data_IF_697652633490
#
_entry.id   IF_697652633490
#
_cell.length_a   1.000
_cell.length_b   1.000
_cell.length_c   1.000
_cell.angle_alpha   90.00
_cell.angle_beta   90.00
_cell.angle_gamma   90.00
#
_symmetry.space_group_name_H-M   'P 1'
#
loop_
_entity.id
_entity.type
_entity.pdbx_description
1 polymer ?
#
# COMPACT_ATOMS: atom_id res chain seq x y z
N UNK A 1 15.71 -8.90 19.01
CA UNK A 1 15.04 -7.01 19.54
C UNK A 1 13.45 -7.52 19.35
N UNK A 2 12.89 -6.85 20.09
CA UNK A 2 11.67 -6.36 20.26
C UNK A 2 10.64 -5.80 19.78
N UNK A 3 9.32 -5.74 18.33
CA UNK A 3 8.75 -4.31 17.92
C UNK A 3 7.91 -4.36 18.13
N UNK A 4 6.84 -4.05 18.65
CA UNK A 4 5.81 -3.76 18.87
C UNK A 4 5.36 -2.99 17.47
N UNK A 5 4.46 -3.45 16.26
CA UNK A 5 3.45 -3.11 14.73
C UNK A 5 2.09 -2.68 15.77
N UNK A 6 1.99 -1.33 14.95
CA UNK A 6 0.83 -0.48 15.01
C UNK A 6 0.19 -0.37 13.49
N UNK A 7 -0.62 -0.98 13.09
CA UNK A 7 -1.40 -0.77 11.57
C UNK A 7 -3.17 -0.49 12.04
N UNK A 8 -3.07 0.82 12.23
CA UNK A 8 -4.60 1.35 12.32
C UNK A 8 -5.31 1.79 10.71
N UNK A 9 -6.61 1.02 10.28
CA UNK A 9 -7.53 0.53 9.24
C UNK A 9 -8.56 1.73 10.05
N UNK A 10 -9.33 1.81 8.88
CA UNK A 10 -10.87 2.93 9.27
C UNK A 10 -11.75 2.14 9.83
N UNK A 11 -11.69 0.95 10.25
CA UNK A 11 -13.01 0.18 11.17
C UNK A 11 -11.79 -1.15 12.17
N UNK A 12 -10.64 -0.56 11.94
CA UNK A 12 -10.00 -1.68 13.12
C UNK A 12 -8.09 -1.00 13.13
N UNK A 13 -7.91 -1.72 14.17
CA UNK A 13 -6.35 -1.62 14.30
C UNK A 13 -5.86 -2.68 14.93
N UNK A 14 -4.98 -3.07 14.03
CA UNK A 14 -4.04 -4.48 14.13
C UNK A 14 -2.72 -4.20 14.83
N UNK A 15 -2.28 -5.06 15.73
CA UNK A 15 -1.10 -4.63 16.36
C UNK A 15 -0.23 -6.08 16.30
N UNK A 16 0.67 -5.76 16.02
CA UNK A 16 1.67 -7.58 16.13
C UNK A 16 2.81 -7.14 17.08
N UNK A 17 3.38 -7.99 18.04
CA UNK A 17 4.72 -7.98 18.77
C UNK A 17 5.28 -8.91 17.65
N UNK A 18 6.39 -9.12 17.70
CA UNK A 18 7.83 -9.44 16.92
C UNK A 18 9.25 -9.35 17.70
N UNK A 19 9.29 -10.67 17.98
CA UNK A 19 10.77 -11.06 18.48
C UNK A 19 11.81 -11.69 17.63
N UNK A 20 12.57 -10.65 16.78
CA UNK A 20 13.62 -10.64 15.76
C UNK A 20 12.60 -10.49 14.63
N UNK A 21 12.70 -11.83 13.90
CA UNK A 21 11.41 -11.82 12.76
C UNK A 21 10.38 -12.58 12.71
N UNK A 22 10.51 -13.22 14.05
CA UNK A 22 9.38 -14.32 14.45
C UNK A 22 8.16 -13.42 14.83
N UNK A 23 6.84 -13.11 14.53
CA UNK A 23 5.91 -12.95 15.58
C UNK A 23 5.40 -13.47 16.34
N UNK A 24 5.29 -12.46 17.38
CA UNK A 24 5.00 -13.77 19.17
C UNK A 24 3.82 -13.25 19.38
N UNK A 25 2.88 -12.04 18.72
CA UNK A 25 1.56 -12.01 18.92
C UNK A 25 1.03 -11.09 18.00
N UNK A 26 -0.51 -11.57 17.82
CA UNK A 26 -1.18 -10.76 17.07
C UNK A 26 -2.43 -10.70 17.51
N UNK A 27 -2.88 -9.09 17.40
CA UNK A 27 -4.83 -8.48 17.87
C UNK A 27 -5.17 -8.01 16.60
N UNK A 28 -6.37 -8.05 16.50
CA UNK A 28 -7.28 -7.12 15.47
C UNK A 28 -8.32 -6.91 16.63
N UNK A 29 -8.05 -5.43 16.69
CA UNK A 29 -9.43 -4.70 17.50
C UNK A 29 -9.87 -3.40 16.81
N UNK A 30 -11.14 -4.05 16.81
CA UNK A 30 -12.59 -3.78 15.78
C UNK A 30 -13.00 -2.34 16.50
N UNK A 31 -13.39 -1.53 15.71
CA UNK A 31 -13.96 -0.28 16.22
C UNK A 31 -15.82 -0.37 15.60
N UNK A 32 -16.39 -0.13 16.42
CA UNK A 32 -17.75 0.38 15.69
C UNK A 32 -18.46 1.50 15.24
N UNK A 33 -18.69 1.64 13.80
CA UNK A 33 -19.30 3.12 13.35
C UNK A 33 -19.94 3.93 14.68
N UNK A 34 -20.88 3.65 15.57
CA UNK A 34 -20.60 4.28 16.79
C UNK A 34 -19.95 4.59 17.27
N UNK A 35 -19.14 4.21 17.49
CA UNK A 35 -17.65 4.35 18.51
C UNK A 35 -17.01 5.72 17.57
N UNK A 36 -16.81 5.10 16.35
CA UNK A 36 -15.86 6.53 16.07
C UNK A 36 -16.62 7.52 14.67
N UNK A 37 -18.38 7.53 15.24
CA UNK A 37 -19.17 8.65 14.58
C UNK A 37 -18.65 9.84 15.52
N UNK A 38 -18.11 9.30 16.77
CA UNK A 38 -17.77 10.39 17.58
C UNK A 38 -17.01 11.17 17.83
N UNK A 39 -15.89 11.25 16.47
CA UNK A 39 -14.68 11.69 16.48
C UNK A 39 -14.68 12.81 15.18
N UNK A 40 -14.91 14.32 15.21
CA UNK A 40 -14.78 15.43 14.08
C UNK A 40 -13.71 14.88 12.90
N UNK A 41 -12.82 14.23 13.22
CA UNK A 41 -11.40 14.56 13.17
C UNK A 41 -10.75 12.89 13.05
N UNK A 42 -9.93 12.26 12.51
CA UNK A 42 -9.16 10.74 12.66
C UNK A 42 -8.31 11.52 13.80
N UNK A 43 -7.47 12.13 14.22
CA UNK A 43 -6.66 12.75 14.96
C UNK A 43 -6.94 12.34 16.41
N UNK A 44 -8.16 12.97 16.64
CA UNK A 44 -9.01 12.81 18.01
C UNK A 44 -9.36 11.06 18.61
N UNK A 45 -9.46 9.94 17.61
CA UNK A 45 -9.31 8.80 17.59
C UNK A 45 -8.02 8.52 18.36
N UNK A 46 -7.05 8.73 18.46
CA UNK A 46 -5.50 8.35 19.40
C UNK A 46 -5.78 7.76 20.72
N UNK A 47 -6.40 9.15 21.39
CA UNK A 47 -6.34 8.62 22.63
C UNK A 47 -7.34 6.72 22.81
N UNK A 48 -8.34 7.05 22.34
CA UNK A 48 -9.64 5.75 22.04
C UNK A 48 -8.37 4.90 21.86
N UNK A 49 -7.95 5.05 20.53
CA UNK A 49 -7.53 3.53 19.72
C UNK A 49 -5.94 3.07 20.64
N UNK A 50 -5.56 4.14 21.11
CA UNK A 50 -3.76 3.75 22.25
C UNK A 50 -4.43 3.16 23.70
N UNK A 51 -5.57 3.52 23.84
CA UNK A 51 -5.76 2.89 25.20
C UNK A 51 -6.38 1.40 24.47
N UNK A 52 -7.38 1.27 23.89
CA UNK A 52 -7.56 -0.36 23.37
C UNK A 52 -6.27 -1.09 23.06
N UNK A 53 -5.20 -0.70 22.44
CA UNK A 53 -3.84 -1.45 22.53
C UNK A 53 -3.36 -1.34 23.38
N UNK A 54 -3.29 -0.69 25.06
CA UNK A 54 -2.76 -0.94 26.28
C UNK A 54 -3.54 -2.17 26.39
N UNK A 55 -4.70 -2.24 26.75
CA UNK A 55 -5.54 -3.31 26.98
C UNK A 55 -5.14 -4.53 26.76
N UNK A 56 -5.20 -4.72 24.97
CA UNK A 56 -4.73 -5.69 24.52
C UNK A 56 -3.33 -6.23 24.68
N UNK A 57 -2.34 -5.41 24.93
CA UNK A 57 -0.84 -5.34 24.85
C UNK A 57 -1.30 -6.49 26.66
N UNK A 58 -1.53 -5.76 27.71
CA UNK A 58 -2.38 -6.12 29.31
C UNK A 58 -2.83 -7.66 29.27
N UNK A 59 -4.16 -8.07 28.22
CA UNK A 59 -4.52 -9.52 28.27
C UNK A 59 -3.45 -10.48 27.49
N UNK A 60 -2.40 -9.75 26.60
CA UNK A 60 -1.49 -10.78 26.11
C UNK A 60 -0.21 -11.19 27.08
N UNK A 61 -0.19 -10.55 28.25
CA UNK A 61 0.79 -10.50 29.42
C UNK A 61 1.95 -9.78 28.61
N UNK A 62 1.79 -8.57 28.18
CA UNK A 62 2.64 -7.77 27.29
C UNK A 62 2.49 -6.43 28.10
N UNK A 63 3.79 -5.47 28.46
CA UNK A 63 3.72 -4.37 28.40
C UNK A 63 4.47 -3.15 27.84
N UNK A 64 4.53 -2.40 27.22
CA UNK A 64 5.35 -1.00 26.20
C UNK A 64 6.62 -1.32 26.38
N UNK A 65 7.34 -1.42 28.04
CA UNK A 65 8.52 -1.71 28.26
C UNK A 65 9.08 -3.01 27.71
N UNK A 66 8.47 -4.01 27.59
CA UNK A 66 9.16 -5.22 26.92
C UNK A 66 9.23 -4.96 25.51
N UNK A 67 9.38 -3.75 24.89
CA UNK A 67 10.18 -3.54 23.81
C UNK A 67 10.91 -2.53 23.06
N UNK A 68 11.54 -2.93 22.29
CA UNK A 68 13.03 -1.87 22.01
C UNK A 68 12.59 -1.16 21.09
N UNK A 69 11.66 -1.46 19.91
CA UNK A 69 11.11 0.33 19.76
C UNK A 69 9.55 -0.30 19.43
N UNK A 70 8.66 0.93 19.03
CA UNK A 70 7.74 1.00 18.67
C UNK A 70 7.46 1.06 16.64
N UNK A 71 6.91 -0.02 15.60
CA UNK A 71 6.82 0.96 14.82
C UNK A 71 5.26 1.22 14.34
N UNK A 72 5.09 2.38 13.99
CA UNK A 72 3.32 2.28 13.13
C UNK A 72 3.51 2.61 11.83
N UNK A 73 1.72 2.27 11.14
CA UNK A 73 2.43 2.64 10.14
C UNK A 73 1.94 3.86 9.73
N UNK A 74 3.16 4.69 8.36
CA UNK A 74 2.93 5.95 8.43
C UNK A 74 1.49 6.10 7.01
N UNK A 75 0.87 7.48 7.16
CA UNK A 75 -0.46 7.70 6.55
C UNK A 75 0.16 8.65 5.77
N UNK A 76 -1.15 9.50 5.52
CA UNK A 76 -0.85 10.46 3.92
C UNK A 76 0.13 11.64 5.12
N UNK A 77 1.39 12.22 4.42
CA UNK A 77 2.20 12.79 5.20
C UNK A 77 2.92 13.79 3.55
N UNK A 78 4.25 14.67 3.91
CA UNK A 78 4.89 14.64 2.74
C UNK A 78 5.27 14.32 2.10
N UNK A 79 5.65 14.32 0.41
CA UNK A 79 6.43 13.79 -0.19
C UNK A 79 7.77 13.08 0.68
N UNK A 80 7.95 12.02 0.43
CA UNK A 80 9.43 11.74 0.89
C UNK A 80 10.25 10.44 0.75
N UNK A 81 11.13 10.29 0.27
CA UNK A 81 11.50 8.69 0.19
C UNK A 81 11.46 7.49 0.59
N UNK A 82 11.70 6.34 0.36
CA UNK A 82 11.57 5.25 0.66
C UNK A 82 12.76 4.89 1.87
N UNK A 83 12.29 4.48 3.27
CA UNK A 83 13.12 4.43 4.53
C UNK A 83 11.85 4.34 5.47
N UNK A 84 12.48 3.86 6.54
CA UNK A 84 12.68 3.90 8.03
C UNK A 84 12.66 5.12 8.39
N UNK A 85 11.79 5.88 8.97
CA UNK A 85 11.90 7.30 9.33
C UNK A 85 11.38 7.13 11.41
N UNK A 86 12.31 8.05 11.92
CA UNK A 86 12.10 8.45 13.50
C UNK A 86 10.69 9.20 13.20
N UNK A 87 9.87 9.01 14.51
CA UNK A 87 8.89 9.75 14.35
C UNK A 87 9.06 11.06 15.24
N UNK A 88 9.29 12.18 14.59
CA UNK A 88 9.62 13.57 15.42
C UNK A 88 8.23 14.51 15.37
N UNK A 89 8.71 15.52 15.92
CA UNK A 89 7.19 16.79 16.28
C UNK A 89 6.92 17.02 14.88
N UNK A 90 7.73 17.17 13.61
CA UNK A 90 7.72 17.46 12.59
C UNK A 90 6.00 16.47 12.08
N UNK A 91 6.16 14.99 11.69
CA UNK A 91 5.36 14.13 11.95
C UNK A 91 4.11 14.21 12.64
N UNK A 92 4.11 14.78 13.77
CA UNK A 92 3.46 14.69 14.68
C UNK A 92 2.61 15.82 14.39
N UNK A 93 2.99 17.26 14.07
CA UNK A 93 2.26 18.23 13.64
C UNK A 93 1.55 18.29 12.26
N UNK A 94 2.14 17.24 11.34
CA UNK A 94 1.69 17.11 9.65
C UNK A 94 0.76 16.34 9.96
N UNK A 95 0.38 15.29 11.42
CA UNK A 95 -0.92 14.51 11.74
C UNK A 95 -2.17 15.47 12.26
N UNK A 96 -1.41 16.56 12.79
CA UNK A 96 -2.52 17.31 13.76
C UNK A 96 -3.09 18.28 12.78
N UNK A 97 -2.38 18.66 11.71
CA UNK A 97 -2.77 19.69 10.88
C UNK A 97 -2.61 19.20 9.03
N UNK A 98 -3.66 18.60 9.06
CA UNK A 98 -3.82 17.24 7.35
C UNK A 98 -3.71 18.08 6.38
N UNK A 99 -2.68 19.16 6.26
CA UNK A 99 -2.54 19.48 4.06
C UNK A 99 -2.11 18.70 3.61
N UNK A 100 -1.74 17.41 4.05
CA UNK A 100 -1.98 16.08 3.18
C UNK A 100 -2.86 15.12 2.78
N UNK A 101 -4.31 15.34 4.21
CA UNK A 101 -5.44 14.44 4.01
C UNK A 101 -5.49 14.05 5.36
N UNK A 102 -6.83 13.29 5.19
CA UNK A 102 -6.64 12.52 6.44
C UNK A 102 -6.97 11.23 5.96
N UNK A 103 -6.43 9.86 7.07
CA UNK A 103 -6.53 8.92 6.97
C UNK A 103 -6.07 7.91 8.10
N UNK A 104 -6.76 7.02 8.35
CA UNK A 104 -6.82 5.94 9.59
C UNK A 104 -5.16 5.69 9.71
N UNK A 105 -4.18 5.27 8.88
CA UNK A 105 -3.36 4.63 8.65
C UNK A 105 -1.60 6.01 9.63
N UNK A 106 -2.56 7.32 9.34
CA UNK A 106 -2.02 8.39 10.10
C UNK A 106 -1.83 8.26 11.45
N UNK A 107 -2.94 7.52 12.27
CA UNK A 107 -2.30 7.32 13.17
C UNK A 107 -1.48 6.55 14.02
N UNK A 108 -0.93 5.67 13.28
CA UNK A 108 -0.01 4.76 13.42
C UNK A 108 1.49 5.00 13.73
N UNK A 109 1.52 6.22 13.44
CA UNK A 109 3.15 6.80 13.88
C UNK A 109 2.19 7.81 15.06
N UNK A 110 1.24 8.58 15.24
CA UNK A 110 1.30 9.49 16.33
C UNK A 110 0.80 8.21 17.54
N UNK A 111 -0.01 7.09 17.68
CA UNK A 111 0.16 6.38 18.59
C UNK A 111 0.91 5.72 18.99
N UNK A 112 1.89 5.05 17.69
CA UNK A 112 3.33 4.98 18.04
C UNK A 112 4.96 5.80 19.60
N UNK A 113 4.61 7.09 18.69
CA UNK A 113 4.91 7.89 18.95
C UNK A 113 4.83 8.25 21.16
N UNK A 114 3.34 8.25 21.22
CA UNK A 114 2.76 8.91 22.01
C UNK A 114 2.73 7.42 23.47
N UNK A 115 3.12 6.08 23.08
CA UNK A 115 3.53 4.85 23.59
C UNK A 115 4.95 5.08 24.14
N UNK A 116 5.48 5.27 22.96
CA UNK A 116 7.12 4.99 22.87
C UNK A 116 7.96 5.84 23.74
N UNK A 117 7.52 7.31 23.81
CA UNK A 117 8.20 8.41 24.45
C UNK A 117 7.89 8.00 26.38
N UNK A 118 6.95 7.72 26.55
CA UNK A 118 7.16 7.57 28.30
C UNK A 118 7.48 6.36 28.52
N UNK A 119 7.65 5.32 27.80
CA UNK A 119 8.77 4.13 28.15
C UNK A 119 10.35 4.62 27.12
N UNK A 120 10.46 5.58 26.91
CA UNK A 120 11.82 5.93 26.32
C UNK A 120 12.69 5.37 25.55
N UNK A 121 11.49 4.56 24.27
CA UNK A 121 12.07 3.82 23.44
C UNK A 121 12.00 4.61 21.92
N UNK A 122 12.50 4.01 21.04
CA UNK A 122 12.08 5.07 19.78
C UNK A 122 10.75 4.58 19.08
N UNK A 123 10.16 5.44 18.37
CA UNK A 123 9.36 4.89 17.54
C UNK A 123 9.98 5.26 16.40
N UNK A 124 8.81 4.51 14.90
CA UNK A 124 9.68 4.46 13.79
C UNK A 124 8.26 4.47 13.25
N UNK A 125 7.95 4.82 11.45
CA UNK A 125 7.48 4.57 10.39
C UNK A 125 8.05 3.92 9.62
N UNK A 126 7.27 3.34 8.55
CA UNK A 126 7.99 2.98 6.92
C UNK A 126 7.38 2.70 6.09
N UNK A 127 7.96 3.28 4.98
CA UNK A 127 7.85 3.49 3.64
C UNK A 127 5.66 3.73 3.33
N UNK A 128 5.68 4.73 3.60
CA UNK A 128 4.30 5.15 3.82
C UNK A 128 3.56 5.66 2.35
N UNK A 129 2.73 5.73 2.46
CA UNK A 129 1.61 5.86 1.00
C UNK A 129 2.32 7.11 0.15
N UNK A 130 2.58 7.93 0.75
CA UNK A 130 3.31 8.83 0.49
C UNK A 130 4.67 8.89 0.03
N UNK A 131 5.48 8.18 -0.32
CA UNK A 131 6.91 7.87 -0.79
C UNK A 131 7.04 8.30 -1.99
N UNK A 132 8.11 9.20 -2.40
CA UNK A 132 7.80 9.65 -3.77
C UNK A 132 9.46 9.73 -4.31
N UNK A 133 9.68 9.19 -5.06
CA UNK A 133 11.20 8.79 -5.70
C UNK A 133 10.55 8.65 -7.19
N UNK A 134 9.96 9.06 -7.78
CA UNK A 134 10.16 9.27 -8.92
C UNK A 134 10.90 10.41 -9.90
N UNK A 135 10.93 9.73 -11.01
CA UNK A 135 11.92 10.72 -11.70
C UNK A 135 10.99 12.04 -12.30
N UNK A 136 12.02 13.27 -12.55
CA UNK A 136 11.27 14.80 -12.95
C UNK A 136 10.24 14.93 -14.35
N UNK A 137 10.94 13.62 -15.17
CA UNK A 137 10.23 12.80 -16.76
C UNK A 137 9.13 11.88 -16.45
N UNK A 138 8.61 11.54 -15.75
CA UNK A 138 7.90 10.60 -14.99
C UNK A 138 6.30 11.59 -14.56
N UNK A 139 6.80 12.37 -14.00
CA UNK A 139 5.98 13.46 -13.20
C UNK A 139 5.07 14.07 -14.25
N UNK A 140 5.37 14.52 -15.70
CA UNK A 140 5.07 15.25 -16.86
C UNK A 140 3.97 14.34 -17.21
N UNK A 141 2.63 15.08 -17.18
CA UNK A 141 1.65 14.35 -17.71
C UNK A 141 0.85 15.43 -19.14
N UNK A 142 0.28 15.32 -19.68
CA UNK A 142 -0.28 16.06 -20.73
C UNK A 142 -0.39 17.53 -21.03
N UNK A 143 -0.59 17.99 -19.93
CA UNK A 143 -1.57 19.36 -19.47
C UNK A 143 -0.18 20.40 -18.31
N UNK A 144 0.34 21.04 -18.67
CA UNK A 144 0.82 21.79 -17.82
C UNK A 144 -0.04 22.03 -16.41
N UNK A 145 0.61 21.80 -14.99
CA UNK A 145 -0.19 22.28 -14.14
C UNK A 145 -1.06 20.90 -13.72
N UNK A 146 -1.51 19.48 -14.55
CA UNK A 146 -1.69 18.21 -13.67
C UNK A 146 -0.63 17.19 -14.24
N UNK A 147 0.50 17.51 -13.03
CA UNK A 147 0.94 16.37 -12.61
C UNK A 147 0.74 14.62 -12.33
N UNK A 148 1.57 13.77 -12.47
CA UNK A 148 1.24 12.73 -12.18
C UNK A 148 2.18 12.60 -11.20
N UNK A 149 1.11 12.04 -9.54
CA UNK A 149 1.95 11.78 -8.82
C UNK A 149 2.50 10.45 -8.55
N UNK A 150 3.25 10.58 -7.43
CA UNK A 150 3.36 9.01 -6.42
C UNK A 150 2.74 8.94 -5.54
N UNK A 151 1.69 7.56 -5.73
CA UNK A 151 0.93 7.36 -4.72
C UNK A 151 0.43 5.48 -4.80
N UNK A 152 1.27 5.09 -4.26
CA UNK A 152 1.25 3.50 -4.38
C UNK A 152 1.20 2.57 -3.42
N UNK A 153 1.03 1.50 -2.76
CA UNK A 153 1.30 0.48 -1.76
C UNK A 153 2.71 0.24 -1.78
N UNK A 154 3.07 1.50 -1.33
CA UNK A 154 5.28 1.24 -0.89
C UNK A 154 5.58 0.89 -0.42
N UNK A 155 5.19 0.11 0.87
CA UNK A 155 5.26 -0.31 2.03
C UNK A 155 5.24 -1.86 1.30
N UNK A 156 4.56 -2.43 0.74
CA UNK A 156 4.07 -3.68 0.06
C UNK A 156 5.14 -3.99 -0.94
N UNK A 157 5.62 -2.89 -2.21
CA UNK A 157 6.29 -3.00 -2.92
C UNK A 157 7.52 -2.94 -2.70
N UNK A 158 7.91 -2.12 -1.44
CA UNK A 158 9.71 -2.34 -1.21
C UNK A 158 10.24 -3.37 -0.46
N UNK A 159 9.03 -4.22 0.51
CA UNK A 159 9.22 -5.36 1.05
C UNK A 159 9.40 -6.52 0.31
N UNK A 160 8.12 -6.44 -1.12
CA UNK A 160 8.43 -7.55 -1.68
C UNK A 160 9.87 -7.34 -2.87
N UNK A 161 9.86 -6.46 -3.39
CA UNK A 161 11.34 -5.62 -3.81
C UNK A 161 12.34 -6.77 -2.98
N UNK A 162 12.50 -6.10 -1.87
CA UNK A 162 13.51 -6.79 -1.15
C UNK A 162 13.49 -8.32 -1.09
N UNK A 163 12.47 -8.72 -0.66
CA UNK A 163 11.90 -10.56 -0.38
C UNK A 163 12.60 -11.10 -1.95
N UNK A 164 12.15 -10.92 -3.39
CA UNK A 164 12.38 -10.80 -4.58
C UNK A 164 13.81 -11.02 -4.34
N UNK A 165 14.57 -9.83 -4.22
CA UNK A 165 15.88 -9.69 -4.31
C UNK A 165 16.71 -10.70 -3.37
N UNK A 166 16.31 -10.84 -2.57
CA UNK A 166 17.45 -11.93 -1.11
C UNK A 166 17.05 -13.28 -2.29
N UNK A 167 15.53 -14.15 -2.72
CA UNK A 167 15.46 -15.27 -3.21
C UNK A 167 16.38 -15.18 -4.84
N UNK A 168 16.79 -14.21 -5.14
CA UNK A 168 17.61 -14.07 -6.04
C UNK A 168 19.08 -13.97 -6.08
N UNK A 169 19.59 -14.24 -4.74
CA UNK A 169 20.69 -13.99 -4.12
C UNK A 169 21.32 -12.37 -4.47
N UNK A 170 20.68 -11.65 -4.58
CA UNK A 170 21.62 -9.93 -4.97
C UNK A 170 20.35 -9.28 -4.06
N UNK A 171 21.26 -8.16 -3.89
CA UNK A 171 21.11 -6.98 -2.77
C UNK A 171 19.77 -6.03 -4.09
N UNK A 172 18.93 -5.41 -3.56
CA UNK A 172 17.39 -4.65 -4.08
C UNK A 172 18.03 -3.62 -4.82
N UNK A 173 19.28 -3.03 -4.60
CA UNK A 173 20.10 -1.96 -4.84
C UNK A 173 20.74 -2.38 -6.12
N UNK A 174 21.31 -3.56 -6.63
CA UNK A 174 21.49 -3.95 -7.70
C UNK A 174 21.05 -4.14 -9.10
N UNK A 175 18.94 -4.08 -8.38
CA UNK A 175 18.15 -4.85 -8.82
C UNK A 175 17.34 -3.78 -9.58
N UNK A 176 16.76 -3.78 -11.38
CA UNK A 176 16.19 -3.19 -11.73
C UNK A 176 14.41 -4.54 -11.65
N UNK A 177 13.13 -3.95 -11.38
CA UNK A 177 12.12 -4.64 -11.13
C UNK A 177 10.99 -3.74 -11.25
N UNK A 178 10.26 -4.71 -11.63
CA UNK A 178 8.40 -4.51 -12.24
C UNK A 178 7.80 -5.29 -11.16
N UNK A 179 7.29 -4.43 -9.79
CA UNK A 179 6.57 -5.20 -8.93
C UNK A 179 4.97 -4.35 -9.54
N UNK A 180 4.35 -5.54 -9.15
CA UNK A 180 2.50 -5.23 -9.68
C UNK A 180 1.79 -5.82 -8.18
N UNK A 181 1.39 -4.78 -7.93
CA UNK A 181 0.48 -4.96 -6.58
C UNK A 181 -0.87 -4.98 -6.91
N UNK A 182 -1.62 -6.38 -7.10
CA UNK A 182 -2.89 -6.80 -7.31
C UNK A 182 -3.73 -6.70 -6.64
N UNK A 183 -4.87 -5.99 -6.70
CA UNK A 183 -5.41 -5.62 -5.20
C UNK A 183 -6.99 -5.29 -5.35
N UNK A 184 -8.12 -4.64 -4.85
CA UNK A 184 -8.89 -3.40 -4.40
C UNK A 184 -8.37 -2.40 -5.43
N UNK A 185 -7.52 -2.16 -4.97
CA UNK A 185 -6.39 -0.76 -5.64
C UNK A 185 -5.14 -1.55 -6.40
N UNK A 186 -5.15 -1.31 -7.51
CA UNK A 186 -3.62 -1.82 -8.34
C UNK A 186 -2.94 -0.78 -8.37
N UNK A 187 -1.53 -1.18 -7.88
CA UNK A 187 -0.05 -0.24 -8.67
C UNK A 187 0.59 -0.91 -9.10
N UNK A 188 1.43 -0.30 -10.49
CA UNK A 188 2.24 -0.88 -10.93
C UNK A 188 3.86 -0.52 -11.30
N UNK A 189 5.04 -0.27 -10.41
CA UNK A 189 6.29 -0.08 -10.60
C UNK A 189 7.31 -0.36 -11.24
N UNK A 190 8.26 0.79 -12.02
CA UNK A 190 9.37 0.46 -11.93
C UNK A 190 9.95 0.89 -10.90
N UNK A 191 11.04 -0.05 -10.61
CA UNK A 191 12.32 -0.10 -9.69
C UNK A 191 13.07 -0.12 -10.19
N UNK A 192 14.24 0.37 -10.13
CA UNK A 192 15.60 1.19 -10.65
C UNK A 192 16.55 0.95 -9.55
N UNK A 193 17.47 0.22 -9.39
CA UNK A 193 18.27 0.10 -8.37
C UNK A 193 17.55 1.01 -6.86
N UNK A 194 16.97 -0.07 -6.34
CA UNK A 194 16.59 0.24 -4.70
C UNK A 194 15.46 1.61 -4.75
N UNK A 195 15.20 2.26 -5.82
CA UNK A 195 14.18 3.31 -6.44
C UNK A 195 13.15 3.32 -6.95
N UNK A 196 11.71 3.80 -6.95
CA UNK A 196 10.69 3.58 -7.52
C UNK A 196 10.58 5.01 -8.50
N UNK A 197 11.20 4.57 -9.28
CA UNK A 197 11.59 5.67 -10.80
C UNK A 197 9.98 6.21 -11.37
N UNK A 198 9.38 5.62 -11.34
CA UNK A 198 7.59 5.72 -12.14
C UNK A 198 7.22 4.51 -11.76
N UNK A 199 5.50 4.92 -11.30
CA UNK A 199 4.34 3.93 -11.09
C UNK A 199 2.83 4.53 -11.66
N UNK A 200 2.82 3.68 -11.96
CA UNK A 200 1.21 3.67 -12.15
C UNK A 200 0.40 3.41 -11.01
N UNK A 201 -0.13 4.84 -10.26
CA UNK A 201 -0.93 5.08 -9.07
C UNK A 201 -2.23 4.57 -9.04
N UNK A 202 -2.71 4.77 -7.79
CA UNK A 202 -4.19 3.79 -7.45
C UNK A 202 -5.24 4.51 -7.32
N UNK A 203 -4.72 5.97 -7.84
CA UNK A 203 -6.06 6.63 -7.73
C UNK A 203 -6.80 6.79 -9.36
N UNK A 204 -5.82 7.88 -9.97
CA UNK A 204 -5.86 8.70 -11.16
C UNK A 204 -5.71 7.75 -12.39
N UNK A 205 -4.45 6.70 -12.49
CA UNK A 205 -3.93 6.25 -13.91
C UNK A 205 -3.67 4.47 -13.91
N UNK A 206 -3.24 4.04 -14.52
CA UNK A 206 -3.00 2.47 -14.88
C UNK A 206 -4.28 1.67 -14.95
N UNK A 207 -4.19 0.37 -14.09
CA UNK A 207 -5.01 -0.94 -14.54
C UNK A 207 -6.01 -0.37 -13.54
N UNK A 208 -7.35 -0.88 -13.91
CA UNK A 208 -8.52 -0.92 -13.46
C UNK A 208 -8.30 -2.29 -12.11
N UNK A 209 -8.92 -2.02 -10.91
CA UNK A 209 -9.22 -2.96 -9.91
C UNK A 209 -9.97 -3.00 -9.48
N UNK A 210 -10.25 -3.99 -8.57
CA UNK A 210 -11.69 -4.80 -8.04
C UNK A 210 -12.54 -3.56 -7.83
N UNK A 211 -12.23 -2.17 -7.42
CA UNK A 211 -13.44 -1.65 -7.01
C UNK A 211 -12.96 0.23 -7.51
N UNK A 212 -11.87 0.28 -7.83
CA UNK A 212 -11.28 1.39 -8.68
C UNK A 212 -11.08 1.49 -10.30
N UNK A 213 -11.15 2.40 -10.94
CA UNK A 213 -11.82 2.73 -12.08
C UNK A 213 -10.12 2.48 -13.09
N UNK A 214 -8.85 3.26 -12.38
CA UNK A 214 -7.90 3.43 -13.12
C UNK A 214 -7.68 4.29 -14.05
N UNK A 215 -6.98 4.24 -15.06
CA UNK A 215 -7.38 5.25 -15.98
C UNK A 215 -8.78 5.05 -16.96
N UNK A 216 -9.15 6.29 -17.31
CA UNK A 216 -10.90 6.16 -17.76
C UNK A 216 -10.61 7.12 -19.05
N UNK A 217 -11.75 7.07 -20.13
CA UNK A 217 -11.77 7.93 -20.83
C UNK A 217 -11.83 9.51 -20.75
N UNK A 218 -11.00 10.24 -20.81
CA UNK A 218 -11.55 11.37 -20.08
C UNK A 218 -12.74 12.28 -20.00
N UNK A 219 -13.26 12.52 -21.34
CA UNK A 219 -14.42 13.21 -22.55
C UNK A 219 -15.37 12.52 -21.19
N UNK A 220 -15.60 10.93 -21.29
CA UNK A 220 -16.52 10.53 -20.42
C UNK A 220 -16.65 10.87 -18.80
N UNK A 221 -15.47 10.84 -18.72
CA UNK A 221 -15.36 11.27 -16.46
C UNK A 221 -15.86 13.28 -16.93
N UNK A 222 -15.41 14.11 -17.52
CA UNK A 222 -16.02 15.56 -17.70
C UNK A 222 -17.54 15.35 -18.08
N UNK A 223 -18.46 13.86 -18.97
CA UNK A 223 -19.65 14.10 -19.41
C UNK A 223 -19.95 13.79 -17.43
N UNK A 224 -19.97 13.06 -17.23
CA UNK A 224 -19.97 12.25 -15.31
C UNK A 224 -19.70 13.45 -15.06
N UNK A 225 -18.84 14.44 -14.31
CA UNK A 225 -19.02 15.76 -13.82
C UNK A 225 -20.12 16.66 -14.16
N UNK A 226 -20.35 17.11 -15.03
CA UNK A 226 -21.42 17.71 -15.58
C UNK A 226 -22.57 17.04 -15.45
N UNK A 227 -22.81 16.02 -14.64
CA UNK A 227 -24.27 15.43 -14.88
C UNK A 227 -25.46 15.97 -14.24
N UNK A 228 -24.45 16.38 -13.42
CA UNK A 228 -25.66 17.07 -12.48
C UNK A 228 -25.09 16.55 -10.97
N UNK A 229 -24.39 15.54 -11.01
CA UNK A 229 -24.14 14.78 -9.30
C UNK A 229 -23.46 15.41 -8.88
N UNK A 230 -23.69 15.51 -7.79
CA UNK A 230 -22.31 15.71 -6.36
C UNK A 230 -20.54 15.38 -6.94
N UNK A 231 -19.53 16.18 -6.40
CA UNK A 231 -18.28 15.96 -6.66
C UNK A 231 -17.89 14.86 -5.48
N UNK A 232 -18.78 14.57 -4.25
CA UNK A 232 -18.30 13.47 -3.56
C UNK A 232 -19.06 11.92 -4.04
N UNK A 233 -20.43 12.18 -4.56
CA UNK A 233 -20.78 11.08 -5.56
C UNK A 233 -19.77 10.58 -6.82
N UNK A 234 -19.53 11.11 -7.30
CA UNK A 234 -18.64 11.23 -8.73
C UNK A 234 -17.01 10.24 -7.95
N UNK A 235 -16.55 10.81 -6.96
CA UNK A 235 -15.35 10.45 -6.25
C UNK A 235 -15.66 9.36 -5.81
N UNK A 236 -16.88 8.85 -5.12
CA UNK A 236 -17.38 7.35 -4.44
C UNK A 236 -17.38 6.35 -5.88
N UNK A 237 -17.98 6.74 -7.13
CA UNK A 237 -17.95 5.75 -8.41
C UNK A 237 -16.67 5.56 -8.35
N UNK A 238 -16.00 6.60 -8.75
CA UNK A 238 -14.28 6.46 -9.38
C UNK A 238 -13.51 5.67 -8.70
N UNK A 239 -13.67 6.15 -7.43
CA UNK A 239 -12.66 5.56 -6.44
C UNK A 239 -13.23 4.29 -5.65
N UNK A 240 -14.14 3.83 -5.44
CA UNK A 240 -15.03 2.13 -4.92
C UNK A 240 -16.61 1.45 -5.42
N UNK A 241 -16.21 1.82 -6.49
CA UNK A 241 -17.83 1.56 -7.47
C UNK A 241 -17.87 1.24 -8.71
N UNK A 242 -16.14 1.49 -8.78
CA UNK A 242 -15.79 1.20 -10.56
C UNK A 242 -15.06 0.17 -10.32
N UNK A 243 -14.26 -0.28 -11.52
CA UNK A 243 -13.09 -1.35 -12.09
C UNK A 243 -14.38 -2.91 -12.07
N UNK A 244 -13.88 -3.81 -11.38
CA UNK A 244 -14.54 -5.22 -11.98
C UNK A 244 -15.94 -5.02 -11.25
N UNK A 245 -16.03 -4.18 -9.91
CA UNK A 245 -17.29 -4.18 -9.56
C UNK A 245 -18.29 -3.23 -10.02
N UNK A 246 -18.23 -2.25 -11.46
CA UNK A 246 -19.22 -2.02 -11.90
C UNK A 246 -19.77 -2.94 -13.17
N UNK A 247 -18.72 -3.93 -13.63
CA UNK A 247 -19.45 -4.80 -14.18
C UNK A 247 -19.99 -5.64 -13.71
N UNK A 248 -19.58 -6.47 -12.61
CA UNK A 248 -20.12 -8.15 -11.82
C UNK A 248 -20.68 -8.11 -10.73
N UNK A 249 -20.80 -6.66 -9.76
CA UNK A 249 -21.34 -6.68 -8.54
C UNK A 249 -20.46 -7.14 -7.66
N UNK A 250 -19.36 -7.71 -7.65
CA UNK A 250 -18.32 -7.96 -6.10
C UNK A 250 -17.11 -7.60 -6.56
N UNK A 251 -16.64 -7.10 -5.15
CA UNK A 251 -15.19 -7.01 -4.49
C UNK A 251 -14.29 -8.12 -4.61
N UNK A 252 -14.47 -8.94 -4.63
CA UNK A 252 -14.22 -10.51 -4.39
C UNK A 252 -13.83 -11.51 -5.54
N UNK A 253 -12.52 -11.32 -5.78
CA UNK A 253 -11.93 -11.93 -6.91
C UNK A 253 -11.91 -13.41 -6.69
N UNK A 254 -12.53 -14.19 -6.08
CA UNK A 254 -13.02 -15.62 -6.42
C UNK A 254 -13.89 -15.64 -6.64
N UNK A 255 -14.99 -14.56 -6.57
CA UNK A 255 -16.31 -14.63 -6.95
C UNK A 255 -16.28 -14.78 -8.70
N UNK A 256 -15.62 -13.66 -9.05
CA UNK A 256 -15.03 -13.42 -10.61
C UNK A 256 -14.58 -14.92 -11.50
N UNK A 257 -13.35 -15.42 -10.39
CA UNK A 257 -12.96 -16.76 -10.97
C UNK A 257 -14.40 -17.79 -10.98
N UNK A 258 -15.39 -18.06 -10.41
CA UNK A 258 -16.42 -18.86 -10.08
C UNK A 258 -17.39 -18.96 -10.94
N UNK A 259 -17.48 -17.72 -11.29
CA UNK A 259 -18.53 -17.07 -12.65
C UNK A 259 -18.04 -17.20 -13.42
N UNK A 260 -16.54 -17.25 -13.86
CA UNK A 260 -16.01 -17.91 -14.97
C UNK A 260 -16.25 -19.05 -15.14
N UNK A 261 -15.52 -19.80 -14.38
CA UNK A 261 -16.08 -21.26 -14.36
C UNK A 261 -17.12 -22.06 -14.86
N UNK A 262 -18.08 -21.16 -14.29
CA UNK A 262 -19.53 -21.65 -14.42
C UNK A 262 -19.94 -20.83 -15.80
N UNK A 263 -19.00 -20.47 -16.43
CA UNK A 263 -19.65 -19.93 -18.02
C UNK A 263 -19.76 -19.14 -18.28
N UNK A 264 -19.52 -18.01 -17.51
CA UNK A 264 -20.01 -16.51 -17.03
C UNK A 264 -19.38 -16.08 -18.36
N UNK A 265 -20.08 -15.41 -19.47
CA UNK A 265 -19.16 -14.82 -20.73
C UNK A 265 -18.27 -13.44 -20.31
N UNK A 266 -19.78 -12.85 -19.53
CA UNK A 266 -19.36 -11.24 -18.96
C UNK A 266 -17.70 -11.47 -18.00
N UNK A 267 -17.87 -12.15 -16.99
CA UNK A 267 -16.91 -12.67 -15.99
C UNK A 267 -15.77 -12.79 -16.61
N UNK A 268 -15.86 -13.76 -17.46
CA UNK A 268 -14.69 -14.11 -18.58
C UNK A 268 -13.83 -12.75 -19.11
N UNK A 269 -14.87 -11.96 -20.04
CA UNK A 269 -14.98 -10.72 -20.50
C UNK A 269 -14.10 -9.88 -19.53
N UNK A 270 -14.21 -9.63 -18.35
CA UNK A 270 -13.78 -8.94 -17.59
C UNK A 270 -12.39 -9.15 -17.02
N UNK A 271 -12.80 -10.44 -16.74
CA UNK A 271 -11.37 -11.05 -16.20
C UNK A 271 -9.95 -10.67 -17.10
N UNK A 272 -10.02 -11.23 -18.55
CA UNK A 272 -9.50 -11.34 -19.45
C UNK A 272 -8.90 -9.42 -19.29
N UNK A 273 -10.37 -8.52 -19.46
CA UNK A 273 -9.79 -7.33 -20.10
C UNK A 273 -8.56 -6.50 -18.94
N UNK A 274 -8.96 -7.24 -17.73
CA UNK A 274 -8.16 -6.24 -16.17
C UNK A 274 -6.68 -7.46 -16.42
N UNK A 275 -6.35 -8.33 -16.94
CA UNK A 275 -5.17 -9.32 -17.53
C UNK A 275 -4.78 -8.62 -18.24
N UNK A 276 -5.15 -7.99 -19.24
CA UNK A 276 -4.68 -7.23 -20.15
C UNK A 276 -3.99 -6.02 -19.42
N UNK A 277 -4.94 -5.20 -19.23
CA UNK A 277 -4.58 -3.88 -18.42
C UNK A 277 -3.03 -3.81 -17.69
N UNK A 278 -3.55 -5.29 -16.70
CA UNK A 278 -2.22 -5.46 -16.16
C UNK A 278 -0.71 -5.42 -16.69
N UNK A 279 -1.01 -6.97 -17.76
CA UNK A 279 0.42 -6.91 -18.59
C UNK A 279 0.35 -5.67 -19.60
N UNK A 280 -0.25 -4.39 -20.19
CA UNK A 280 0.09 -3.29 -20.69
C UNK A 280 0.84 -1.89 -19.78
N UNK A 281 0.50 -2.05 -18.22
CA UNK A 281 1.20 -1.53 -17.24
C UNK A 281 2.76 -1.59 -17.12
N UNK A 282 2.46 -3.34 -17.06
CA UNK A 282 3.98 -3.87 -16.49
C UNK A 282 5.13 -3.45 -18.27
N UNK A 283 4.53 -3.86 -19.11
CA UNK A 283 5.23 -3.40 -20.51
C UNK A 283 5.53 -1.89 -20.85
N UNK A 284 4.64 -1.05 -19.97
CA UNK A 284 4.94 0.38 -20.26
C UNK A 284 6.15 0.41 -18.75
N UNK A 285 5.81 -0.07 -18.16
CA UNK A 285 7.46 0.12 -16.38
C UNK A 285 8.66 -0.69 -17.61
N UNK A 286 8.29 -1.64 -18.88
CA UNK A 286 9.57 -2.53 -18.69
C UNK A 286 10.81 -1.32 -19.67
N UNK A 287 8.89 -0.42 -20.18
CA UNK A 287 10.25 0.65 -21.20
C UNK A 287 10.85 2.32 -20.26
N UNK A 288 10.19 1.75 -19.22
CA UNK A 288 10.41 3.23 -18.06
C UNK A 288 12.00 2.42 -18.38
N UNK A 289 12.49 0.58 -17.39
CA UNK A 289 13.57 0.50 -17.47
C UNK A 289 14.33 0.23 -18.61
N UNK A 290 14.12 0.24 -19.54
CA UNK A 290 14.50 0.55 -21.60
C UNK A 290 14.83 -1.27 -21.56
N UNK A 291 13.88 -1.96 -20.94
CA UNK A 291 13.78 -3.19 -20.89
C UNK A 291 14.93 -3.98 -20.28
N UNK A 292 15.79 -3.40 -19.19
CA UNK A 292 16.42 -3.88 -18.90
C UNK A 292 15.89 -4.72 -17.09
N UNK A 293 15.38 -5.42 -17.21
CA UNK A 293 14.31 -6.35 -16.32
C UNK A 293 15.10 -7.13 -15.73
N UNK A 294 15.04 -7.34 -13.97
CA UNK A 294 16.17 -8.88 -13.74
C UNK A 294 14.43 -9.64 -13.54
N UNK A 295 13.75 -8.98 -12.67
CA UNK A 295 12.26 -9.99 -12.47
C UNK A 295 10.85 -9.04 -12.64
N UNK A 296 9.70 -9.89 -12.94
CA UNK A 296 8.68 -9.05 -12.32
C UNK A 296 8.14 -9.88 -11.12
N UNK A 297 8.03 -8.75 -10.40
CA UNK A 297 6.90 -9.44 -8.65
C UNK A 297 5.30 -9.14 -8.95
N UNK A 298 4.57 -10.01 -8.57
CA UNK A 298 3.72 -10.06 -8.46
C UNK A 298 2.90 -10.15 -7.09
N UNK A 299 2.03 -9.31 -6.53
CA UNK A 299 1.70 -9.42 -5.03
C UNK A 299 0.84 -8.73 -4.94
N UNK A 300 -0.36 -8.69 -3.84
CA UNK A 300 -1.45 -8.42 -3.34
C UNK A 300 -2.80 -9.24 -3.50
N UNK A 301 -3.85 -9.15 -2.70
CA UNK A 301 -4.39 -10.63 -2.49
C UNK A 301 -4.92 -11.23 -4.03
N UNK A 302 -5.11 -10.32 -5.23
CA UNK A 302 -5.33 -11.55 -6.75
C UNK A 302 -4.22 -12.12 -6.75
N UNK A 303 -2.64 -11.85 -6.24
CA UNK A 303 -1.91 -12.68 -6.82
C UNK A 303 -2.23 -14.25 -6.40
N UNK A 304 -3.03 -14.17 -5.34
CA UNK A 304 -3.14 -16.01 -5.00
C UNK A 304 -3.92 -16.38 -6.31
N UNK A 305 -4.65 -16.01 -6.93
CA UNK A 305 -4.94 -16.33 -8.45
C UNK A 305 -3.78 -16.77 -9.19
N UNK A 306 -3.34 -17.97 -9.33
CA UNK A 306 -2.71 -18.79 -10.04
C UNK A 306 -3.25 -18.65 -11.88
N UNK A 307 -4.65 -18.40 -11.60
CA UNK A 307 -5.33 -18.50 -13.46
C UNK A 307 -5.07 -16.77 -13.98
N UNK A 308 -4.94 -16.21 -13.03
CA UNK A 308 -4.59 -14.15 -13.25
C UNK A 308 -3.10 -14.40 -13.17
N UNK A 309 -2.03 -14.78 -12.32
CA UNK A 309 -0.86 -14.73 -12.94
C UNK A 309 -0.65 -15.31 -13.97
N UNK A 310 -0.88 -16.40 -14.50
CA UNK A 310 -1.05 -17.08 -15.47
C UNK A 310 -0.94 -16.62 -16.54
N UNK A 311 -2.59 -15.79 -16.64
CA UNK A 311 -2.96 -14.97 -17.69
C UNK A 311 -1.94 -13.90 -17.92
N UNK A 312 -1.48 -13.13 -17.29
CA UNK A 312 -0.58 -11.78 -17.02
C UNK A 312 0.69 -12.20 -17.61
N UNK A 313 1.03 -13.33 -17.07
CA UNK A 313 2.36 -13.57 -17.58
C UNK A 313 2.64 -14.29 -18.90
N UNK A 314 1.35 -14.67 -19.90
CA UNK A 314 1.27 -14.85 -20.90
C UNK A 314 1.50 -13.81 -21.68
N UNK A 315 1.87 -12.73 -21.61
CA UNK A 315 1.72 -11.32 -22.24
C UNK A 315 2.96 -11.27 -22.31
N UNK A 316 4.00 -11.13 -20.74
CA UNK A 316 4.93 -10.50 -20.58
C UNK A 316 5.94 -11.38 -20.42
N UNK A 317 6.32 -12.43 -20.38
CA UNK A 317 6.86 -13.84 -20.09
C UNK A 317 8.48 -13.14 -20.78
N UNK A 318 8.09 -12.45 -21.92
CA UNK A 318 9.54 -12.54 -22.98
C UNK A 318 10.07 -11.03 -22.26
N UNK A 319 9.61 -10.26 -21.25
CA UNK A 319 10.54 -9.59 -20.51
C UNK A 319 11.35 -9.42 -19.73
N UNK A 320 11.09 -10.45 -18.99
CA UNK A 320 11.60 -10.82 -17.32
C UNK A 320 11.23 -12.08 -16.73
N UNK A 321 11.79 -12.82 -16.01
CA UNK A 321 11.17 -14.13 -14.85
C UNK A 321 10.36 -13.08 -14.56
N UNK A 322 9.19 -14.16 -13.72
CA UNK A 322 8.04 -13.96 -12.70
C UNK A 322 8.17 -14.29 -11.37
N UNK A 323 8.30 -13.56 -10.44
CA UNK A 323 8.22 -14.23 -8.86
C UNK A 323 6.82 -13.61 -8.35
N UNK A 324 6.47 -14.65 -7.93
CA UNK A 324 5.00 -14.61 -6.85
C UNK A 324 4.98 -14.75 -5.65
N UNK A 325 4.67 -13.51 -5.10
CA UNK A 325 4.77 -12.89 -3.78
C UNK A 325 3.14 -12.47 -3.09
N UNK A 326 2.27 -13.74 -3.19
CA UNK A 326 1.11 -13.04 -3.32
C UNK A 326 0.85 -12.27 -1.72
N UNK A 327 -0.38 -11.53 -1.57
CA UNK A 327 -0.47 -11.40 0.12
C UNK A 327 -0.03 -9.92 0.16
N UNK A 328 -0.47 -9.41 1.39
CA UNK A 328 0.35 -7.94 1.95
C UNK A 328 0.85 -8.19 3.40
N UNK A 329 2.05 -8.20 3.53
CA UNK A 329 2.23 -8.99 4.87
C UNK A 329 3.30 -7.54 5.40
N UNK A 330 1.85 -6.55 5.73
CA UNK A 330 2.36 -4.61 6.11
C UNK A 330 2.94 -5.19 7.45
N UNK A 331 2.40 -6.08 8.32
CA UNK A 331 2.72 -6.16 10.17
C UNK A 331 4.21 -6.35 9.84
N UNK A 332 4.38 -7.43 9.29
CA UNK A 332 6.03 -7.97 8.68
C UNK A 332 6.96 -7.15 8.29
N UNK A 333 6.43 -6.16 7.51
CA UNK A 333 7.50 -5.16 6.50
C UNK A 333 7.53 -4.00 7.49
N UNK A 334 6.74 -3.48 8.65
CA UNK A 334 6.96 -2.70 9.31
C UNK A 334 7.93 -2.97 10.54
N UNK A 335 7.71 -3.85 11.33
CA UNK A 335 8.34 -4.93 12.11
C UNK A 335 9.83 -4.57 11.76
N UNK A 336 10.19 -5.65 10.08
CA UNK A 336 11.80 -6.24 9.34
C UNK A 336 12.29 -4.40 9.17
N UNK A 337 11.14 -3.34 8.85
CA UNK A 337 11.76 -1.36 8.80
C UNK A 337 12.61 -1.40 10.07
N UNK A 338 12.00 -1.45 11.49
CA UNK A 338 11.84 -1.20 12.37
C UNK A 338 13.12 -1.80 12.98
N UNK A 339 13.49 -2.99 12.35
CA UNK A 339 14.61 -4.11 13.14
C UNK A 339 15.39 -3.88 12.37
N UNK A 340 15.52 -3.30 11.07
CA UNK A 340 16.97 -2.52 10.17
C UNK A 340 17.47 -1.35 10.52
N UNK A 341 16.88 -0.74 11.43
CA UNK A 341 17.52 0.43 12.12
C UNK A 341 17.79 0.36 13.81
N UNK A 342 17.69 -0.91 13.86
CA UNK A 342 17.48 -1.35 15.88
C UNK A 342 18.84 -2.27 15.23
N UNK A 343 19.17 -2.42 14.34
CA UNK A 343 20.38 -3.47 13.92
C UNK A 343 21.77 -2.45 12.97
N UNK A 344 21.24 -1.42 12.96
CA UNK A 344 22.47 -0.49 12.31
C UNK A 344 22.20 0.36 11.55
N UNK A 345 20.91 -0.34 10.51
CA UNK A 345 20.78 0.34 9.41
C UNK A 345 20.47 1.78 9.46
N UNK A 346 20.17 2.33 8.59
CA UNK A 346 19.90 3.99 8.28
C UNK A 346 18.56 4.47 8.83
N UNK A 347 18.49 5.47 9.93
CA UNK A 347 17.34 5.94 9.83
C UNK A 347 17.51 7.33 9.20
N UNK A 348 16.24 7.69 8.54
CA UNK A 348 16.05 8.68 8.05
C UNK A 348 15.15 10.09 8.81
N UNK A 349 15.50 10.75 8.51
CA UNK A 349 14.87 12.19 9.22
C UNK A 349 13.95 12.71 8.06
N UNK A 350 12.48 13.28 8.77
CA UNK A 350 11.31 13.12 7.98
C UNK A 350 11.88 14.94 8.36
#
# INVERSE_FOLDING_TARGET
MKVLVINPGATSTKISAFDEEKEVMRVSISHSAQELSKFAHIAEQMPYRKKLILDALRENGMKVSDFDAICGRGGLLRHIPSGTYAVNDRVIHDILHPGYGEHAANLGAYIAEELAKPAGIPAYFVDPVCVDEMQDVARISGMKGMERQSFFHALNHKSVARRAAQQMGRSYEELNLIVAHLGGGVSVAAHERGRVVDVYNVKDDGSMGLDRGGALPVNAVVELCYSGREKAEVKRMLGSEAGVYSYLGTKDFREVEKKMNDGDKEATLIFRALSYQLAKDIGSMAAVLRFRVDAIVYTGGMAYSESLCREITSYVSKVAPVICLPGEEEMRSLAEGALRVLHGGKCSEY
#
